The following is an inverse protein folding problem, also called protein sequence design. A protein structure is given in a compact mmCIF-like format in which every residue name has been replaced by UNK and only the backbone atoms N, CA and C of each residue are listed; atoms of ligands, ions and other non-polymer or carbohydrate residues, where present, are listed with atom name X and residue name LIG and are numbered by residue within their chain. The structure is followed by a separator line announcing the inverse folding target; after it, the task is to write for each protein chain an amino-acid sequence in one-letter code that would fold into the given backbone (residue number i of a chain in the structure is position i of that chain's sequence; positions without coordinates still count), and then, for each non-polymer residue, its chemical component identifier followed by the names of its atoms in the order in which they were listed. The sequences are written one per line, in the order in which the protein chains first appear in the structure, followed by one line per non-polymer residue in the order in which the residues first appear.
data_IF_874028498870
#
_entry.id   IF_874028498870
#
_cell.length_a   1.000
_cell.length_b   1.000
_cell.length_c   1.000
_cell.angle_alpha   90.00
_cell.angle_beta   90.00
_cell.angle_gamma   90.00
#
_symmetry.space_group_name_H-M   'P 1'
#
loop_
_entity.id
_entity.type
_entity.pdbx_description
1 polymer ?
#
# COMPACT_ATOMS: atom_id res chain seq x y z
N UNK A 1 -67.98 34.79 29.13
CA UNK A 1 -67.02 33.89 28.41
C UNK A 1 -66.53 34.42 27.16
N UNK A 2 -64.78 34.21 27.05
CA UNK A 2 -64.43 34.72 26.35
C UNK A 2 -64.39 34.11 24.90
N UNK A 3 -63.95 35.03 23.51
CA UNK A 3 -62.79 34.48 23.20
C UNK A 3 -61.85 35.27 22.87
N UNK A 4 -60.30 34.53 22.69
CA UNK A 4 -59.14 35.38 22.85
C UNK A 4 -58.70 35.89 21.41
N UNK A 5 -58.30 36.80 20.97
CA UNK A 5 -57.38 37.02 20.24
C UNK A 5 -55.89 37.16 20.37
N UNK A 6 -54.79 36.98 19.51
CA UNK A 6 -53.50 36.97 19.36
C UNK A 6 -53.37 35.41 19.07
N UNK A 7 -52.44 34.81 18.00
CA UNK A 7 -51.21 34.85 17.85
C UNK A 7 -50.59 34.69 16.20
N UNK A 8 -50.71 35.84 15.49
CA UNK A 8 -49.84 35.74 13.99
C UNK A 8 -48.29 35.85 14.48
N UNK A 9 -47.63 35.62 14.85
CA UNK A 9 -46.19 35.56 14.21
C UNK A 9 -45.41 34.51 15.11
N UNK A 10 -44.63 33.51 14.28
CA UNK A 10 -43.94 32.92 14.49
C UNK A 10 -42.73 32.14 13.43
N UNK A 11 -41.36 32.97 13.31
CA UNK A 11 -40.67 32.07 12.84
C UNK A 11 -40.74 31.25 11.90
N UNK A 12 -40.26 31.49 10.30
CA UNK A 12 -39.03 31.92 10.04
C UNK A 12 -38.27 30.38 9.89
N UNK A 13 -38.22 29.84 9.27
CA UNK A 13 -36.81 29.10 8.54
C UNK A 13 -34.90 28.53 10.08
N UNK A 14 -35.37 27.22 9.73
CA UNK A 14 -34.36 26.67 10.32
C UNK A 14 -34.42 24.86 9.29
N UNK A 15 -33.89 24.94 7.78
CA UNK A 15 -33.88 23.31 7.29
C UNK A 15 -32.32 23.60 7.19
N UNK A 16 -31.90 22.74 8.81
CA UNK A 16 -30.69 22.44 8.57
C UNK A 16 -29.80 20.99 7.81
N UNK A 17 -29.49 21.65 6.92
CA UNK A 17 -28.96 20.71 5.81
C UNK A 17 -27.93 19.98 6.94
N UNK A 18 -27.86 18.67 7.27
CA UNK A 18 -26.70 17.92 7.65
C UNK A 18 -26.35 17.33 6.94
N UNK A 19 -25.26 17.80 6.08
CA UNK A 19 -24.29 17.54 5.47
C UNK A 19 -23.34 16.63 6.22
N UNK A 20 -23.86 15.14 6.14
CA UNK A 20 -22.87 13.92 6.98
C UNK A 20 -21.85 13.78 6.03
N UNK A 21 -20.94 14.86 6.33
CA UNK A 21 -19.30 14.02 5.77
C UNK A 21 -18.83 12.90 5.92
N UNK A 22 -19.10 11.82 4.86
CA UNK A 22 -18.43 10.13 4.53
C UNK A 22 -16.88 10.66 4.79
N UNK A 23 -16.72 10.64 5.60
CA UNK A 23 -15.03 10.11 5.36
C UNK A 23 -15.14 8.54 5.51
N UNK A 24 -14.68 8.24 4.60
CA UNK A 24 -13.57 6.70 4.17
C UNK A 24 -12.97 6.42 5.59
N UNK A 25 -13.85 5.57 6.25
CA UNK A 25 -12.90 5.67 7.39
C UNK A 25 -11.45 4.73 7.32
N UNK A 26 -10.46 4.71 7.98
CA UNK A 26 -9.86 3.98 7.71
C UNK A 26 -9.86 2.79 8.46
N UNK A 27 -9.85 1.63 8.56
CA UNK A 27 -9.94 0.38 9.12
C UNK A 27 -8.78 -0.21 10.07
N UNK A 28 -8.86 -0.25 11.37
CA UNK A 28 -7.47 -0.64 12.29
C UNK A 28 -7.85 -2.02 13.00
N UNK A 29 -6.48 -2.33 13.23
CA UNK A 29 -6.81 -3.75 13.85
C UNK A 29 -6.45 -2.91 15.33
N UNK A 30 -7.12 -3.54 16.28
CA UNK A 30 -6.97 -3.49 17.84
C UNK A 30 -5.40 -3.88 18.29
N UNK A 31 -5.07 -3.04 19.02
CA UNK A 31 -3.32 -2.89 19.49
C UNK A 31 -2.87 -4.21 19.84
N UNK A 32 -2.20 -4.88 19.25
CA UNK A 32 -1.88 -6.44 19.47
C UNK A 32 -0.41 -6.11 20.15
N UNK A 33 0.93 -7.01 20.90
CA UNK A 33 1.84 -6.62 21.03
C UNK A 33 2.79 -5.81 20.27
N UNK A 34 3.80 -4.44 20.46
CA UNK A 34 4.79 -3.32 19.94
C UNK A 34 5.16 -4.61 18.58
N UNK A 35 5.19 -3.73 17.46
CA UNK A 35 5.87 -4.45 16.56
C UNK A 35 7.76 -4.29 16.86
N UNK A 36 8.21 -5.67 16.19
CA UNK A 36 9.63 -5.68 16.48
C UNK A 36 10.15 -5.02 15.57
N UNK A 37 11.04 -4.19 15.85
CA UNK A 37 12.03 -3.41 15.90
C UNK A 37 13.75 -3.55 15.26
N UNK A 38 14.18 -4.56 15.77
CA UNK A 38 15.88 -4.63 15.96
C UNK A 38 15.73 -6.08 15.44
N UNK A 39 14.83 -6.82 15.16
CA UNK A 39 15.33 -8.61 14.58
C UNK A 39 14.03 -8.66 13.53
N UNK A 40 14.34 -9.05 12.44
CA UNK A 40 14.03 -9.94 11.15
C UNK A 40 13.16 -10.78 11.88
N UNK A 41 13.81 -11.81 12.60
CA UNK A 41 13.31 -12.90 12.75
C UNK A 41 11.96 -12.79 13.41
N UNK A 42 11.78 -11.66 14.48
CA UNK A 42 10.81 -11.65 15.49
C UNK A 42 9.69 -11.26 14.51
N UNK A 43 10.30 -10.11 13.81
CA UNK A 43 9.39 -9.39 12.93
C UNK A 43 8.37 -10.26 12.26
N UNK A 44 9.18 -11.60 11.59
CA UNK A 44 8.62 -12.32 10.21
C UNK A 44 7.97 -13.51 11.20
N UNK A 45 8.05 -13.56 12.59
CA UNK A 45 6.92 -14.40 13.59
C UNK A 45 5.60 -13.69 14.08
N UNK A 46 6.21 -12.61 14.15
CA UNK A 46 4.57 -11.22 14.75
C UNK A 46 3.70 -11.31 13.81
N UNK A 47 4.43 -10.99 12.38
CA UNK A 47 3.82 -10.81 11.26
C UNK A 47 2.94 -11.96 11.11
N UNK A 48 3.69 -13.25 11.10
CA UNK A 48 2.55 -14.75 10.99
C UNK A 48 1.38 -14.09 11.85
N UNK A 49 1.74 -13.67 13.32
CA UNK A 49 0.14 -14.64 13.66
C UNK A 49 -0.71 -13.08 13.82
N UNK A 50 -0.49 -12.26 12.95
CA UNK A 50 -1.58 -11.14 12.01
C UNK A 50 -2.52 -11.67 11.46
N UNK A 51 -3.36 -11.85 11.61
CA UNK A 51 -5.07 -12.02 11.22
C UNK A 51 -4.84 -11.00 9.99
N UNK A 52 -4.72 -10.09 9.58
CA UNK A 52 -4.42 -8.83 9.12
C UNK A 52 -3.58 -8.07 8.90
N UNK A 53 -2.44 -7.52 7.48
CA UNK A 53 -1.03 -7.00 7.92
C UNK A 53 -1.71 -5.49 8.35
N UNK A 54 -1.09 -5.00 9.46
CA UNK A 54 -0.81 -3.64 9.64
C UNK A 54 0.18 -2.69 8.39
N UNK A 55 0.08 -1.33 8.53
CA UNK A 55 0.58 -0.31 7.85
C UNK A 55 2.25 -0.40 8.26
N UNK A 56 2.27 -0.76 9.69
CA UNK A 56 3.87 -0.59 10.22
C UNK A 56 4.67 -1.97 10.08
N UNK A 57 4.29 -3.09 10.41
CA UNK A 57 5.07 -4.26 9.90
C UNK A 57 5.15 -4.64 8.41
N UNK A 58 4.15 -4.28 7.49
CA UNK A 58 4.28 -4.32 6.22
C UNK A 58 5.53 -3.12 5.59
N UNK A 59 5.47 -2.40 6.17
CA UNK A 59 6.82 -1.23 5.92
C UNK A 59 7.91 -2.13 6.47
N UNK A 60 7.92 -2.28 7.50
CA UNK A 60 9.04 -2.95 8.27
C UNK A 60 9.80 -3.85 7.28
N UNK A 61 8.79 -5.40 7.19
CA UNK A 61 9.91 -5.96 6.02
C UNK A 61 9.41 -5.90 5.32
N UNK A 62 8.96 -4.59 4.36
CA UNK A 62 9.29 -4.47 2.87
C UNK A 62 10.34 -3.43 2.70
N UNK A 63 10.90 -2.58 3.67
CA UNK A 63 12.40 -2.11 3.94
C UNK A 63 13.41 -3.08 4.67
N UNK A 64 13.57 -4.36 4.77
CA UNK A 64 14.22 -5.05 5.17
C UNK A 64 14.39 -5.91 3.49
N UNK A 65 13.21 -6.46 2.61
CA UNK A 65 13.28 -6.90 1.47
C UNK A 65 14.38 -6.22 0.46
N UNK A 66 13.74 -4.70 1.08
CA UNK A 66 14.95 -3.76 -0.18
C UNK A 66 15.94 -3.76 0.39
N UNK A 67 16.03 -3.30 1.24
CA UNK A 67 17.83 -2.94 2.19
C UNK A 67 18.42 -3.99 2.25
N UNK A 68 17.74 -4.96 2.91
CA UNK A 68 18.47 -6.35 3.66
C UNK A 68 19.09 -6.13 5.27
N UNK A 69 18.34 -4.48 5.51
CA UNK A 69 18.41 -4.49 7.00
C UNK A 69 17.66 -3.72 7.69
N UNK A 70 17.44 -4.21 9.02
CA UNK A 70 16.40 -3.77 9.77
C UNK A 70 16.70 -2.07 10.13
N UNK A 71 15.24 -1.70 10.67
CA UNK A 71 15.22 0.35 10.47
C UNK A 71 14.79 -0.14 12.10
N UNK A 72 15.68 0.60 13.12
CA UNK A 72 15.28 0.72 14.42
C UNK A 72 14.36 2.25 14.57
N UNK A 73 14.41 2.91 13.27
CA UNK A 73 13.81 4.33 13.54
C UNK A 73 12.18 4.07 13.96
N UNK A 74 11.61 5.03 14.67
CA UNK A 74 10.22 5.16 14.56
C UNK A 74 9.57 5.06 13.17
N UNK A 75 7.96 4.27 13.33
CA UNK A 75 7.11 4.23 12.22
C UNK A 75 7.15 5.89 11.26
N UNK A 76 7.59 7.02 11.64
CA UNK A 76 7.49 7.94 10.81
C UNK A 76 8.43 8.04 9.63
N UNK A 77 9.65 8.40 10.96
CA UNK A 77 10.84 8.25 9.98
C UNK A 77 10.96 7.09 9.08
N UNK A 78 10.53 6.04 9.04
CA UNK A 78 10.44 4.73 7.90
C UNK A 78 9.78 5.01 6.99
N UNK A 79 8.38 5.76 7.53
CA UNK A 79 7.73 6.00 5.86
C UNK A 79 8.40 6.96 5.01
N UNK A 80 8.36 8.17 6.18
CA UNK A 80 9.66 9.10 4.98
C UNK A 80 10.78 8.98 4.46
N UNK A 81 11.01 7.40 5.00
CA UNK A 81 12.42 6.66 3.90
C UNK A 81 11.82 6.41 2.81
N UNK A 82 10.70 5.64 2.97
CA UNK A 82 10.20 4.88 2.19
C UNK A 82 9.49 5.17 1.20
N UNK A 83 9.31 6.97 1.05
CA UNK A 83 8.30 8.03 0.46
C UNK A 83 9.11 8.55 -0.51
N UNK A 84 10.51 8.80 0.23
CA UNK A 84 11.89 9.37 -0.80
C UNK A 84 12.19 8.55 -1.90
N UNK A 85 11.87 7.22 -1.10
CA UNK A 85 12.70 5.83 -2.42
C UNK A 85 11.17 5.34 -3.47
N UNK A 86 10.10 6.34 -3.12
CA UNK A 86 8.99 5.63 -3.37
C UNK A 86 8.02 4.38 -3.41
N UNK A 87 8.63 4.16 -2.50
CA UNK A 87 8.08 2.75 -2.20
C UNK A 87 6.80 2.89 -2.01
N UNK A 88 6.64 3.68 -0.90
CA UNK A 88 5.07 4.47 -0.56
C UNK A 88 4.61 5.61 -1.30
N UNK A 89 3.40 5.56 -1.55
CA UNK A 89 2.73 6.69 -2.18
C UNK A 89 2.70 8.30 -1.61
N UNK A 90 3.01 9.38 -2.21
CA UNK A 90 3.08 10.52 -2.04
C UNK A 90 1.92 10.97 -1.46
N UNK A 91 1.95 11.44 0.11
CA UNK A 91 0.77 11.86 0.68
C UNK A 91 0.00 10.46 1.50
N UNK A 92 1.32 9.58 1.86
CA UNK A 92 0.46 8.65 2.78
C UNK A 92 0.05 9.03 4.15
N UNK A 93 -1.37 8.69 4.15
CA UNK A 93 -1.90 8.56 5.90
C UNK A 93 -2.34 7.80 6.61
N UNK A 94 -1.65 6.42 6.15
CA UNK A 94 -2.09 5.23 6.80
C UNK A 94 -1.16 5.42 8.43
N UNK A 95 -1.95 5.35 9.48
CA UNK A 95 -1.36 5.07 11.02
C UNK A 95 -0.79 3.56 11.18
N UNK A 96 0.12 3.69 12.02
CA UNK A 96 0.79 2.31 12.15
C UNK A 96 -0.37 0.79 12.51
N UNK A 97 -1.43 1.29 12.86
CA UNK A 97 -2.17 0.20 12.95
C UNK A 97 -3.29 0.02 11.79
N UNK A 98 -3.16 0.44 10.57
CA UNK A 98 -4.21 0.67 10.11
C UNK A 98 -4.50 -0.60 8.96
N UNK A 99 -4.94 -0.91 8.53
CA UNK A 99 -4.92 -2.22 7.59
C UNK A 99 -4.71 -1.61 6.22
N UNK A 100 -3.64 -2.37 5.63
CA UNK A 100 -3.23 -2.56 4.08
C UNK A 100 -4.22 -3.24 3.28
N UNK A 101 -4.92 -2.63 2.30
CA UNK A 101 -5.31 -3.14 1.12
C UNK A 101 -4.22 -3.57 0.09
N UNK A 102 -5.16 -4.83 -0.71
CA UNK A 102 -4.39 -5.29 -1.72
C UNK A 102 -3.83 -4.50 -2.82
N UNK A 103 -4.59 -3.19 -2.88
CA UNK A 103 -4.23 -2.30 -4.02
C UNK A 103 -2.85 -1.58 -3.57
N UNK A 104 -2.64 -1.21 -2.26
CA UNK A 104 -1.81 -0.60 -1.25
C UNK A 104 -0.18 -1.13 -1.18
N UNK A 105 -0.88 -2.60 -0.63
CA UNK A 105 0.07 -3.60 -0.89
C UNK A 105 1.21 -3.90 -1.99
N UNK A 106 0.29 -4.36 -3.19
CA UNK A 106 0.84 -4.95 -4.44
C UNK A 106 1.28 -3.28 -4.87
N UNK A 107 1.17 -2.05 -4.82
CA UNK A 107 2.00 -0.84 -5.43
C UNK A 107 3.12 -1.11 -4.44
N UNK A 108 2.99 -1.09 -3.09
CA UNK A 108 4.85 -1.21 -2.53
C UNK A 108 5.72 -2.34 -2.67
N UNK A 109 5.19 -3.68 -3.10
CA UNK A 109 6.01 -4.43 -3.48
C UNK A 109 6.32 -4.59 -4.95
N UNK A 110 5.87 -3.79 -5.76
CA UNK A 110 6.09 -3.38 -6.71
C UNK A 110 7.22 -2.47 -7.21
N UNK A 111 7.49 -1.82 -6.65
CA UNK A 111 8.48 -0.51 -6.20
C UNK A 111 9.19 -0.97 -5.26
N UNK A 112 9.07 -2.03 -4.46
CA UNK A 112 9.91 -2.66 -3.84
C UNK A 112 11.24 -3.24 -4.51
N UNK A 113 10.20 -4.34 -5.66
CA UNK A 113 10.99 -5.35 -5.98
C UNK A 113 11.48 -4.84 -7.82
N UNK A 114 11.26 -3.20 -8.13
CA UNK A 114 11.57 -2.56 -9.44
C UNK A 114 11.10 -3.43 -10.45
N UNK A 115 9.43 -4.36 -10.00
CA UNK A 115 8.70 -4.18 -11.31
C UNK A 115 8.58 -2.96 -12.21
N UNK A 116 8.97 -3.03 -13.47
CA UNK A 116 8.33 -1.62 -13.93
C UNK A 116 7.61 -2.46 -14.47
N UNK A 117 6.42 -2.56 -15.01
CA UNK A 117 5.48 -2.41 -16.11
C UNK A 117 5.41 -1.53 -16.47
N UNK A 118 5.24 -1.66 -17.86
CA UNK A 118 5.53 -0.58 -18.98
C UNK A 118 5.05 1.05 -18.99
N UNK A 119 4.74 1.47 -20.14
CA UNK A 119 4.01 3.11 -20.14
C UNK A 119 2.54 2.78 -19.94
N UNK A 120 1.83 1.93 -19.41
CA UNK A 120 0.38 1.52 -18.71
C UNK A 120 0.48 1.90 -17.01
N UNK A 121 1.18 1.85 -16.59
CA UNK A 121 1.91 2.27 -15.03
C UNK A 121 1.39 3.61 -14.68
N UNK A 122 1.71 4.68 -15.59
CA UNK A 122 2.05 6.31 -15.61
C UNK A 122 0.46 6.81 -15.62
N UNK A 123 -0.33 5.58 -16.60
CA UNK A 123 -1.61 6.31 -17.02
C UNK A 123 -2.53 6.33 -15.91
N UNK A 124 -2.81 4.95 -15.65
CA UNK A 124 -4.62 4.30 -14.98
C UNK A 124 -4.72 4.24 -13.77
N UNK A 125 -3.59 4.41 -12.62
CA UNK A 125 -3.66 4.36 -11.31
C UNK A 125 -3.04 3.09 -10.59
N UNK A 126 -2.19 3.12 -10.09
CA UNK A 126 -0.88 2.55 -9.87
C UNK A 126 -1.18 1.23 -8.96
N UNK A 127 -2.21 1.32 -8.25
CA UNK A 127 -2.93 0.16 -6.75
C UNK A 127 -2.78 -1.33 -7.62
N UNK A 128 -4.08 -1.12 -8.52
CA UNK A 128 -5.48 -2.08 -8.57
C UNK A 128 -3.99 -2.86 -9.73
N UNK A 129 -3.44 -2.06 -10.60
CA UNK A 129 -2.69 -2.88 -11.79
C UNK A 129 -1.07 -3.40 -10.90
N UNK A 130 -1.02 -2.79 -10.18
CA UNK A 130 0.11 -3.55 -9.87
C UNK A 130 0.01 -4.88 -8.87
N UNK A 131 -1.05 -4.82 -8.37
CA UNK A 131 -1.28 -6.37 -7.48
C UNK A 131 -1.84 -7.11 -8.56
N UNK A 132 -2.13 -7.04 -9.72
CA UNK A 132 -2.56 -7.63 -10.59
C UNK A 132 -0.99 -8.11 -11.62
N UNK A 133 0.07 -7.32 -12.11
CA UNK A 133 1.00 -7.35 -12.41
C UNK A 133 2.03 -8.58 -11.13
N UNK A 134 1.45 -8.53 -10.30
CA UNK A 134 2.14 -9.80 -8.62
C UNK A 134 1.96 -10.99 -9.40
N UNK A 135 0.48 -11.13 -9.44
CA UNK A 135 0.04 -11.91 -9.80
C UNK A 135 -0.01 -12.81 -11.07
N UNK A 136 0.40 -12.20 -11.93
CA UNK A 136 1.13 -12.01 -13.33
C UNK A 136 2.36 -13.09 -13.09
N UNK A 137 3.19 -12.04 -12.33
CA UNK A 137 4.75 -12.71 -11.91
C UNK A 137 4.37 -14.08 -10.95
N UNK A 138 3.24 -14.31 -10.76
CA UNK A 138 3.65 -15.77 -9.55
C UNK A 138 3.85 -15.20 -8.29
N UNK A 139 4.15 -13.81 -8.02
CA UNK A 139 4.50 -13.18 -7.10
C UNK A 139 3.24 -13.31 -5.56
N UNK A 140 1.93 -13.14 -6.12
CA UNK A 140 0.84 -13.21 -5.29
C UNK A 140 -0.05 -13.93 -6.23
N UNK A 141 -1.23 -14.21 -5.12
CA UNK A 141 -2.30 -15.13 -5.63
C UNK A 141 -3.61 -13.99 -6.24
N UNK A 142 -3.92 -14.25 -7.37
CA UNK A 142 -5.58 -13.69 -7.42
C UNK A 142 -7.29 -13.74 -6.48
N UNK A 143 -7.32 -12.79 -5.90
CA UNK A 143 -7.89 -12.56 -4.28
C UNK A 143 -8.72 -11.12 -4.61
N UNK A 144 -10.06 -11.30 -4.40
CA UNK A 144 -10.78 -9.84 -4.64
C UNK A 144 -9.65 -8.58 -4.14
N UNK A 145 -9.81 -7.39 -4.74
CA UNK A 145 -8.61 -6.55 -4.96
C UNK A 145 -8.81 -5.65 -3.48
N UNK A 146 -9.94 -5.25 -3.13
CA UNK A 146 -10.73 -4.72 -1.69
C UNK A 146 -10.38 -5.37 -0.68
N UNK A 147 -9.63 -7.18 -0.83
CA UNK A 147 -9.88 -7.45 0.57
C UNK A 147 -8.16 -7.27 1.31
N UNK A 148 -7.99 -7.71 2.31
CA UNK A 148 -7.24 -7.25 3.26
C UNK A 148 -5.92 -8.64 2.88
N UNK A 149 -5.27 -8.68 3.60
CA UNK A 149 -3.91 -9.87 3.60
C UNK A 149 -3.81 -10.10 4.71
N UNK A 150 -3.94 -11.05 5.13
CA UNK A 150 -3.48 -12.30 6.79
C UNK A 150 -1.59 -12.25 6.51
N UNK A 151 -1.46 -12.17 8.21
CA UNK A 151 0.54 -12.24 7.61
C UNK A 151 0.69 -13.08 7.33
N UNK A 152 0.44 -15.04 7.52
CA UNK A 152 0.44 -15.57 6.60
C UNK A 152 0.66 -15.81 4.90
N UNK A 153 -0.72 -14.79 4.79
CA UNK A 153 -0.33 -14.55 3.13
C UNK A 153 0.76 -13.60 2.62
N UNK A 154 1.12 -13.01 3.38
CA UNK A 154 1.87 -11.72 3.44
C UNK A 154 3.71 -12.15 3.28
N UNK A 155 3.52 -13.00 4.21
CA UNK A 155 4.65 -13.96 4.67
C UNK A 155 5.35 -14.36 3.18
N UNK A 156 4.00 -15.40 2.49
CA UNK A 156 4.52 -16.36 1.33
C UNK A 156 4.70 -15.13 0.25
N UNK A 157 3.85 -13.74 0.20
CA UNK A 157 4.31 -12.89 -1.40
C UNK A 157 5.78 -12.43 -0.86
N UNK A 158 6.24 -12.23 -0.05
CA UNK A 158 7.12 -11.64 0.71
C UNK A 158 8.63 -12.74 -0.21
N UNK A 159 8.39 -14.07 0.70
CA UNK A 159 9.54 -14.73 -0.22
C UNK A 159 9.55 -15.52 -1.52
N UNK A 160 8.51 -15.31 -2.46
CA UNK A 160 8.23 -15.35 -3.93
C UNK A 160 8.44 -13.92 -4.41
N UNK A 161 8.49 -12.61 -3.70
CA UNK A 161 9.15 -11.67 -4.06
C UNK A 161 10.65 -11.40 -3.99
N UNK A 162 11.47 -11.95 -3.18
CA UNK A 162 13.00 -12.10 -3.08
C UNK A 162 13.32 -13.15 -3.97
N UNK A 163 12.15 -13.94 -4.05
CA UNK A 163 12.80 -15.36 -5.42
C UNK A 163 13.03 -14.38 -6.28
N UNK A 164 11.61 -13.89 -6.75
CA UNK A 164 12.37 -12.77 -7.90
C UNK A 164 13.22 -11.77 -8.38
N UNK A 165 13.52 -11.38 -6.93
CA UNK A 165 14.68 -10.10 -7.43
C UNK A 165 15.62 -11.10 -7.43
N UNK A 166 15.99 -11.91 -6.78
CA UNK A 166 17.47 -13.30 -7.13
C UNK A 166 17.24 -14.02 -8.56
N UNK A 167 16.80 -14.08 -8.78
CA UNK A 167 16.39 -14.67 -10.09
C UNK A 167 16.64 -13.27 -11.22
N UNK A 168 16.21 -12.31 -10.92
CA UNK A 168 16.67 -11.19 -12.26
C UNK A 168 18.00 -10.72 -11.91
N UNK A 169 18.04 -10.51 -10.84
CA UNK A 169 19.39 -10.20 -10.49
C UNK A 169 20.82 -11.37 -11.19
N UNK A 170 20.50 -11.88 -11.63
CA UNK A 170 21.27 -14.02 -12.35
C UNK A 170 20.96 -13.66 -13.74
N UNK A 171 20.13 -12.12 -14.36
CA UNK A 171 19.88 -12.62 -15.44
C UNK A 171 21.16 -11.76 -16.37
N UNK A 172 21.78 -11.39 -17.20
CA UNK A 172 22.46 -10.62 -18.10
C UNK A 172 21.77 -9.55 -18.29
N UNK A 173 22.09 -8.16 -18.23
CA UNK A 173 21.00 -7.53 -19.17
C UNK A 173 21.35 -7.64 -20.41
N UNK A 174 20.77 -8.10 -21.36
CA UNK A 174 20.90 -7.96 -23.06
C UNK A 174 20.70 -6.59 -23.34
N UNK A 175 21.55 -5.68 -23.27
CA UNK A 175 21.52 -4.36 -23.80
C UNK A 175 21.41 -4.53 -25.23
N UNK A 176 19.87 -4.58 -25.88
CA UNK A 176 19.35 -4.68 -27.29
C UNK A 176 19.95 -3.17 -27.69
N UNK A 177 21.17 -4.00 -28.45
CA UNK A 177 21.20 -2.85 -29.73
C UNK A 177 20.04 -2.57 -30.38
N UNK A 178 19.38 -1.31 -30.68
CA UNK A 178 18.38 -1.08 -31.44
C UNK A 178 19.96 -0.92 -32.78
N UNK A 179 18.99 -1.92 -33.91
CA UNK A 179 20.10 -1.19 -35.28
C UNK A 179 19.96 -0.33 -35.64
N UNK A 180 21.35 -0.01 -36.08
CA UNK A 180 21.74 1.32 -37.17
C UNK A 180 20.43 1.81 -37.69
N UNK A 181 19.83 2.93 -37.31
CA UNK A 181 19.26 3.99 -38.02
C UNK A 181 19.13 3.63 -39.52
N UNK A 182 18.37 3.29 -40.42
CA UNK A 182 19.03 3.04 -42.11
C UNK A 182 19.05 4.68 -42.42
N UNK A 183 20.43 4.48 -42.65
CA UNK A 183 21.09 5.89 -43.46
C UNK A 183 20.39 6.44 -44.66
N UNK A 184 19.47 7.82 -44.64
CA UNK A 184 18.88 8.13 -45.51
C UNK A 184 19.53 8.53 -46.55
N UNK A 185 20.34 7.61 -47.86
CA UNK A 185 20.97 7.91 -48.99
C UNK A 185 20.07 8.58 -49.89
N UNK A 186 20.89 9.44 -50.46
CA UNK A 186 20.14 10.31 -51.87
C UNK A 186 19.73 11.81 -51.31
#
# INVERSE_FOLDING_TARGET
MSPKPLCHALCLSIAALSLVACRPGVQRQPAQQPVPVDSNAELMEYIGDQAFITAEPACRALHILWTGEVFEGDYAALVVKMEQAGIVSPGWKHPPDALIDRATLGYMIARTTDIRSGLNWQLWGLGRYAYRELVYREIAVSKGEHSFVSGGEFLGILNRAEQYMKERDKRPIERVELGEEPGHGG
#
